data_IF_341854223952
#
_entry.id   IF_341854223952
#
_cell.length_a   1.000
_cell.length_b   1.000
_cell.length_c   1.000
_cell.angle_alpha   90.00
_cell.angle_beta   90.00
_cell.angle_gamma   90.00
#
_symmetry.space_group_name_H-M   'P 1'
#
loop_
_entity.id
_entity.type
_entity.pdbx_description
1 polymer ?
#
# COMPACT_ATOMS: atom_id res chain seq x y z
N UNK A 1 -7.83 -27.95 7.96
CA UNK A 1 -8.36 -26.51 9.13
C UNK A 1 -8.85 -25.95 8.65
N UNK A 2 -10.54 -25.61 8.37
CA UNK A 2 -10.60 -24.71 7.38
C UNK A 2 -11.48 -23.90 9.15
N UNK A 3 -11.30 -22.96 9.39
CA UNK A 3 -11.65 -21.67 9.81
C UNK A 3 -11.16 -20.39 9.42
N UNK A 4 -12.48 -19.67 8.96
CA UNK A 4 -12.50 -18.42 8.35
C UNK A 4 -12.15 -17.47 9.20
N UNK A 5 -10.66 -16.82 8.56
CA UNK A 5 -10.19 -15.52 8.88
C UNK A 5 -11.32 -14.63 8.07
N UNK A 6 -12.09 -13.98 9.01
CA UNK A 6 -13.18 -13.06 8.64
C UNK A 6 -12.37 -11.51 8.84
N UNK A 7 -12.09 -10.87 8.07
CA UNK A 7 -10.80 -9.46 8.12
C UNK A 7 -12.19 -8.76 8.74
N UNK A 8 -13.25 -8.46 8.41
CA UNK A 8 -14.27 -7.55 9.31
C UNK A 8 -14.32 -7.01 10.47
N UNK A 9 -13.70 -7.13 11.61
CA UNK A 9 -13.66 -6.75 12.64
C UNK A 9 -12.64 -5.89 13.22
N UNK A 10 -11.47 -5.82 12.10
CA UNK A 10 -10.04 -5.20 12.56
C UNK A 10 -10.29 -4.35 12.22
N UNK A 11 -10.61 -3.66 10.74
CA UNK A 11 -10.61 -2.67 9.90
C UNK A 11 -11.74 -1.40 10.06
N UNK A 12 -12.34 -1.38 10.39
CA UNK A 12 -13.01 -0.12 10.90
C UNK A 12 -12.87 1.09 10.78
N UNK A 13 -11.39 1.26 11.68
CA UNK A 13 -11.08 2.69 11.62
C UNK A 13 -9.01 3.20 11.15
N UNK A 14 -9.18 2.60 9.72
CA UNK A 14 -8.34 2.47 9.13
C UNK A 14 -8.04 4.16 8.59
N UNK A 15 -6.67 4.84 8.31
CA UNK A 15 -6.59 5.56 7.58
C UNK A 15 -6.29 5.78 6.23
N UNK A 16 -7.74 6.01 5.58
CA UNK A 16 -7.07 6.05 3.80
C UNK A 16 -5.66 6.41 3.15
N UNK A 17 -4.95 6.91 3.70
CA UNK A 17 -3.83 7.33 3.50
C UNK A 17 -2.48 7.16 3.64
N UNK A 18 -2.21 5.75 4.20
CA UNK A 18 -1.40 5.07 4.03
C UNK A 18 -0.49 5.03 2.78
N UNK A 19 0.47 5.54 2.92
CA UNK A 19 1.59 5.43 1.46
C UNK A 19 1.36 3.94 0.82
N UNK A 20 1.01 4.57 -0.82
CA UNK A 20 1.35 2.91 -1.54
C UNK A 20 2.52 2.46 -1.46
N UNK A 21 3.00 1.17 -1.16
CA UNK A 21 4.67 0.86 -1.52
C UNK A 21 5.26 1.19 -3.22
N UNK A 22 6.30 2.21 -3.19
CA UNK A 22 6.83 2.60 -4.29
C UNK A 22 7.12 1.26 -5.21
N UNK A 23 7.00 1.22 -6.43
CA UNK A 23 7.14 0.49 -7.49
C UNK A 23 8.79 0.24 -7.57
N UNK A 24 9.66 0.98 -6.68
CA UNK A 24 11.09 1.62 -6.93
C UNK A 24 12.35 1.06 -6.22
N UNK A 25 13.29 0.12 -6.21
CA UNK A 25 14.18 -0.58 -5.69
C UNK A 25 14.83 0.43 -4.30
N UNK A 26 14.86 -0.29 -3.18
CA UNK A 26 15.84 0.05 -2.28
C UNK A 26 15.63 1.44 -1.42
N UNK A 27 14.26 2.21 -1.42
CA UNK A 27 14.19 2.56 0.06
C UNK A 27 13.73 2.29 0.90
N UNK A 28 14.06 2.15 2.32
CA UNK A 28 13.90 2.19 3.31
C UNK A 28 13.00 1.33 4.21
N UNK A 29 12.70 0.09 3.50
CA UNK A 29 11.63 -1.00 3.99
C UNK A 29 12.08 -1.69 5.69
N UNK A 30 13.10 -0.46 6.17
CA UNK A 30 13.75 -0.77 7.93
C UNK A 30 12.01 -0.53 8.84
N UNK A 31 11.47 -1.31 9.38
CA UNK A 31 10.36 -0.97 10.80
C UNK A 31 11.65 -0.38 11.47
N UNK A 32 10.70 0.48 12.20
CA UNK A 32 11.53 0.81 13.61
C UNK A 32 12.19 0.00 14.46
N UNK A 33 13.28 0.33 14.87
CA UNK A 33 14.12 -0.97 16.08
C UNK A 33 13.02 -1.04 17.18
N UNK A 34 13.19 -1.94 17.96
CA UNK A 34 12.72 -2.57 19.06
C UNK A 34 12.17 -1.58 20.01
N UNK A 35 10.81 -1.16 20.43
CA UNK A 35 10.51 0.15 21.02
C UNK A 35 10.81 0.64 22.52
N UNK A 36 11.20 -0.66 23.08
CA UNK A 36 11.97 -0.47 24.58
C UNK A 36 13.28 0.13 24.01
N UNK A 37 14.24 0.25 23.11
CA UNK A 37 14.75 1.06 22.44
C UNK A 37 14.95 2.42 21.86
N UNK A 38 13.66 2.60 21.21
CA UNK A 38 13.48 3.89 21.03
C UNK A 38 13.17 4.74 22.05
N UNK A 39 12.82 4.36 23.12
CA UNK A 39 12.68 5.66 24.42
C UNK A 39 13.82 5.75 24.41
N UNK A 40 15.02 5.67 24.99
CA UNK A 40 16.22 6.11 24.66
C UNK A 40 16.74 7.32 24.04
N UNK A 41 15.73 7.57 23.05
CA UNK A 41 16.13 8.89 22.18
C UNK A 41 14.81 9.61 22.07
N UNK A 42 14.52 10.15 23.20
CA UNK A 42 13.44 11.41 23.37
C UNK A 42 13.33 12.02 22.32
N UNK A 43 14.33 12.67 21.94
CA UNK A 43 13.85 13.59 20.91
C UNK A 43 13.75 13.88 19.25
N UNK A 44 13.42 12.44 18.71
CA UNK A 44 12.92 12.52 17.10
C UNK A 44 11.65 12.41 17.56
N UNK A 45 10.76 12.27 18.30
CA UNK A 45 9.03 11.43 18.10
C UNK A 45 8.20 13.03 17.02
N UNK A 46 8.75 14.09 17.86
CA UNK A 46 8.03 15.38 16.85
C UNK A 46 8.28 15.29 15.54
N UNK A 47 9.01 14.45 15.08
CA UNK A 47 9.44 14.97 13.66
C UNK A 47 8.99 13.69 12.52
N UNK A 48 9.13 12.57 13.49
CA UNK A 48 8.49 11.83 12.72
C UNK A 48 7.00 11.56 12.54
N UNK A 49 6.65 12.44 13.75
CA UNK A 49 4.82 12.68 13.37
C UNK A 49 4.44 13.67 12.58
N UNK A 50 5.32 14.89 12.34
CA UNK A 50 5.33 15.90 11.09
C UNK A 50 5.56 15.26 10.01
N UNK A 51 6.31 14.08 9.82
CA UNK A 51 6.53 13.62 8.39
C UNK A 51 5.37 12.43 7.96
N UNK A 52 4.42 12.17 9.26
CA UNK A 52 3.39 11.40 8.39
C UNK A 52 2.27 12.84 8.90
N UNK A 53 1.64 13.57 9.03
CA UNK A 53 1.04 14.69 9.59
C UNK A 53 1.19 15.65 8.35
N UNK A 54 3.01 15.91 7.31
CA UNK A 54 2.51 16.67 6.71
C UNK A 54 2.14 16.36 5.19
N UNK A 55 2.13 14.89 5.36
CA UNK A 55 1.48 14.12 4.01
C UNK A 55 0.27 14.40 3.86
N UNK A 56 -0.71 14.65 5.46
CA UNK A 56 -1.68 15.34 5.20
C UNK A 56 -1.96 16.71 4.23
N UNK A 57 -1.16 17.32 4.89
CA UNK A 57 -1.14 19.10 4.08
C UNK A 57 -0.60 19.61 2.92
N UNK A 58 0.35 18.59 2.45
CA UNK A 58 1.14 18.68 1.26
C UNK A 58 -0.38 18.09 0.28
N UNK A 59 -1.02 17.62 0.58
CA UNK A 59 -1.93 17.27 -0.73
C UNK A 59 -3.00 18.56 -1.01
N UNK A 60 -3.34 19.40 -0.72
CA UNK A 60 -4.46 20.72 -0.91
C UNK A 60 -4.09 21.20 -1.58
N UNK A 61 -2.93 21.78 -2.12
CA UNK A 61 -2.10 22.95 -2.69
C UNK A 61 -1.88 22.82 -4.39
N UNK A 62 -1.14 21.15 -4.07
CA UNK A 62 -0.93 20.64 -5.91
C UNK A 62 -2.09 20.18 -6.75
N UNK A 63 -3.03 20.34 -6.16
CA UNK A 63 -4.37 19.68 -7.03
C UNK A 63 -5.09 20.69 -8.01
N UNK A 64 -4.81 22.38 -7.97
CA UNK A 64 -5.68 22.93 -8.67
C UNK A 64 -5.49 22.80 -10.20
N UNK A 65 -4.23 22.57 -10.61
CA UNK A 65 -4.31 22.73 -12.09
C UNK A 65 -4.81 21.32 -12.93
N UNK A 66 -4.04 20.11 -12.26
CA UNK A 66 -4.92 18.66 -12.60
C UNK A 66 -6.51 19.05 -12.76
N UNK A 67 -6.82 18.87 -11.55
CA UNK A 67 -8.25 18.89 -11.59
C UNK A 67 -9.13 20.31 -12.19
N UNK A 68 -8.72 21.13 -12.54
CA UNK A 68 -8.68 22.64 -13.68
C UNK A 68 -8.50 21.60 -14.84
N UNK A 69 -7.44 20.61 -15.41
CA UNK A 69 -7.51 20.02 -16.81
C UNK A 69 -8.28 19.15 -16.65
N UNK A 70 -8.46 18.26 -15.97
CA UNK A 70 -9.52 16.98 -15.72
C UNK A 70 -10.85 17.47 -16.14
N UNK A 71 -11.19 18.66 -15.41
CA UNK A 71 -12.83 19.36 -15.34
C UNK A 71 -12.95 20.07 -16.96
N UNK A 72 -11.79 20.56 -17.55
CA UNK A 72 -12.09 21.08 -19.21
C UNK A 72 -12.13 20.31 -19.58
N UNK A 73 -11.14 19.20 -19.91
CA UNK A 73 -11.17 18.15 -20.78
C UNK A 73 -12.79 17.11 -21.08
N UNK A 74 -13.64 17.30 -20.06
CA UNK A 74 -14.85 16.64 -19.50
C UNK A 74 -16.01 17.30 -19.75
N UNK A 75 -15.68 18.47 -19.58
CA UNK A 75 -16.85 19.91 -19.56
C UNK A 75 -17.84 19.55 -20.70
N UNK A 76 -19.05 19.40 -21.02
CA UNK A 76 -20.22 19.29 -21.80
C UNK A 76 -20.14 17.59 -21.86
N UNK A 77 -19.45 16.21 -21.38
CA UNK A 77 -19.31 15.32 -21.48
C UNK A 77 -20.47 14.69 -20.54
N UNK A 78 -21.03 13.82 -21.25
CA UNK A 78 -22.17 12.97 -20.15
C UNK A 78 -22.39 12.25 -20.03
N UNK A 79 -21.11 11.35 -20.79
CA UNK A 79 -20.88 9.53 -20.25
C UNK A 79 -19.59 9.40 -19.92
N UNK A 80 -19.07 8.27 -18.83
CA UNK A 80 -18.26 8.00 -18.12
C UNK A 80 -16.76 7.44 -19.68
N UNK A 81 -17.69 6.89 -20.83
CA UNK A 81 -16.67 6.73 -21.69
C UNK A 81 -16.42 7.83 -22.49
N UNK A 82 -17.00 8.88 -22.50
CA UNK A 82 -16.60 10.01 -23.64
C UNK A 82 -15.47 10.74 -22.82
N UNK A 83 -15.74 10.63 -21.13
CA UNK A 83 -14.77 11.45 -20.20
C UNK A 83 -13.59 10.54 -20.08
N UNK A 84 -13.65 9.16 -20.00
CA UNK A 84 -12.30 8.56 -20.30
C UNK A 84 -11.71 8.87 -21.30
N UNK A 85 -11.98 8.33 -22.49
CA UNK A 85 -11.54 8.59 -24.08
C UNK A 85 -10.86 9.95 -23.95
N UNK A 86 -11.67 11.68 -23.50
CA UNK A 86 -10.79 12.68 -23.83
C UNK A 86 -9.62 12.93 -22.92
N UNK A 87 -9.71 12.50 -21.36
CA UNK A 87 -8.47 11.85 -20.45
C UNK A 87 -7.61 11.14 -20.89
N UNK A 88 -7.59 9.51 -21.63
CA UNK A 88 -6.42 9.33 -22.49
C UNK A 88 -6.66 9.76 -23.54
N UNK A 89 -7.22 10.25 -24.40
CA UNK A 89 -6.75 11.06 -25.28
C UNK A 89 -5.44 12.09 -25.30
N UNK A 90 -5.78 13.11 -24.20
CA UNK A 90 -5.19 14.15 -24.15
C UNK A 90 -3.94 13.34 -23.16
N UNK A 91 -3.28 12.42 -23.05
CA UNK A 91 -2.41 11.90 -21.61
C UNK A 91 -1.49 10.97 -22.96
N UNK A 92 -2.26 10.73 -23.63
CA UNK A 92 -1.13 9.94 -25.02
C UNK A 92 -0.92 10.88 -26.08
N UNK A 93 -1.46 11.95 -26.22
CA UNK A 93 -0.90 12.96 -27.28
C UNK A 93 0.30 14.15 -26.57
N UNK A 94 0.14 14.13 -24.88
CA UNK A 94 0.68 15.25 -24.40
C UNK A 94 2.16 14.53 -23.25
N UNK A 95 1.92 13.46 -22.80
CA UNK A 95 3.09 13.24 -22.08
C UNK A 95 3.94 11.75 -22.91
N UNK A 96 5.32 12.10 -23.16
CA UNK A 96 6.31 11.76 -23.34
C UNK A 96 6.93 10.59 -22.57
N UNK A 97 7.09 9.45 -23.09
CA UNK A 97 7.54 8.43 -22.40
C UNK A 97 9.79 8.89 -21.97
N UNK A 98 9.53 8.79 -20.90
CA UNK A 98 11.39 8.97 -20.10
C UNK A 98 11.68 7.91 -21.12
N UNK A 99 12.38 8.15 -22.10
CA UNK A 99 13.42 6.94 -22.54
C UNK A 99 14.59 6.98 -21.97
N UNK A 100 15.80 8.44 -21.25
CA UNK A 100 16.96 8.21 -20.34
C UNK A 100 16.80 7.28 -19.53
N UNK A 101 15.31 7.07 -18.54
CA UNK A 101 15.81 5.88 -17.85
C UNK A 101 15.44 5.04 -18.02
N UNK A 102 14.65 4.47 -19.22
CA UNK A 102 14.59 3.23 -19.39
C UNK A 102 16.42 3.23 -20.27
N UNK A 103 17.01 3.97 -20.55
CA UNK A 103 18.07 3.73 -20.79
C UNK A 103 19.01 3.00 -19.65
N UNK A 104 18.63 3.84 -18.55
CA UNK A 104 19.60 3.00 -17.26
C UNK A 104 19.81 2.18 -16.72
N UNK A 105 21.39 1.42 -16.60
CA UNK A 105 21.28 -0.10 -16.94
C UNK A 105 20.68 -0.31 -15.20
N UNK A 106 19.87 -1.36 -14.79
CA UNK A 106 18.75 -1.75 -13.22
C UNK A 106 19.64 -1.23 -12.11
N UNK A 107 20.94 -1.85 -12.05
CA UNK A 107 21.97 -1.54 -10.69
C UNK A 107 22.23 0.16 -10.56
N UNK A 108 22.09 0.78 -11.43
CA UNK A 108 22.49 2.82 -11.18
C UNK A 108 21.18 3.11 -11.36
N UNK A 109 19.90 2.82 -11.43
CA UNK A 109 18.37 3.59 -11.60
C UNK A 109 18.20 4.17 -9.92
N UNK A 110 18.95 3.66 -9.33
CA UNK A 110 18.76 4.45 -8.00
C UNK A 110 19.45 5.82 -7.68
N UNK A 111 20.25 5.78 -8.82
CA UNK A 111 21.25 7.40 -8.87
C UNK A 111 20.01 8.60 -9.80
N UNK A 112 19.10 8.03 -9.98
CA UNK A 112 18.08 8.91 -10.65
C UNK A 112 16.43 8.34 -10.67
N UNK A 113 15.64 8.62 -10.26
CA UNK A 113 14.18 8.17 -10.06
C UNK A 113 13.53 8.85 -11.04
N UNK A 114 12.65 8.50 -11.85
CA UNK A 114 12.13 9.34 -12.83
C UNK A 114 11.11 9.90 -12.10
N UNK A 115 10.23 11.32 -12.35
CA UNK A 115 8.99 11.76 -11.43
C UNK A 115 7.78 10.98 -12.34
N UNK A 116 7.34 10.52 -11.43
CA UNK A 116 5.82 9.79 -11.20
C UNK A 116 4.68 10.14 -10.75
N UNK A 117 4.63 11.47 -9.67
CA UNK A 117 3.68 11.84 -8.94
C UNK A 117 2.89 12.98 -10.11
N UNK A 118 1.53 12.71 -10.00
CA UNK A 118 0.45 13.19 -11.08
C UNK A 118 0.95 14.90 -11.10
N UNK A 119 1.31 15.16 -10.56
CA UNK A 119 1.37 16.53 -10.74
C UNK A 119 2.70 17.17 -11.28
N UNK A 120 3.79 16.38 -11.07
CA UNK A 120 5.12 16.32 -11.32
C UNK A 120 5.01 15.98 -13.06
N UNK A 121 4.27 14.65 -13.18
CA UNK A 121 4.26 14.61 -14.58
C UNK A 121 3.06 15.47 -15.56
N UNK A 122 2.78 16.09 -14.97
CA UNK A 122 1.79 16.84 -15.89
C UNK A 122 2.41 18.47 -15.89
N UNK A 123 3.63 18.95 -15.31
CA UNK A 123 4.22 19.71 -15.22
C UNK A 123 5.38 19.46 -16.23
N UNK A 124 6.07 18.29 -16.12
CA UNK A 124 7.25 17.77 -16.87
C UNK A 124 6.39 17.60 -18.21
N UNK A 125 5.54 16.80 -18.55
CA UNK A 125 4.89 16.19 -19.51
C UNK A 125 5.57 14.85 -20.32
N UNK A 126 6.30 14.21 -19.11
CA UNK A 126 7.23 13.33 -19.01
C UNK A 126 7.16 12.28 -17.72
N UNK A 127 7.07 11.17 -18.40
CA UNK A 127 6.73 9.81 -16.90
C UNK A 127 7.65 8.25 -17.82
N UNK A 128 7.34 7.48 -16.98
CA UNK A 128 7.27 6.04 -17.30
C UNK A 128 6.09 5.56 -17.10
N UNK A 129 5.74 4.06 -16.95
CA UNK A 129 4.82 3.67 -16.99
C UNK A 129 3.90 3.77 -15.96
N UNK A 130 4.25 3.94 -14.57
CA UNK A 130 3.83 4.00 -13.01
C UNK A 130 3.12 5.91 -13.51
N UNK A 131 4.09 6.91 -13.85
CA UNK A 131 3.45 7.99 -13.91
C UNK A 131 2.52 8.64 -14.88
N UNK A 132 2.57 7.72 -15.91
CA UNK A 132 0.88 7.46 -16.75
C UNK A 132 -0.25 6.78 -16.40
N UNK A 133 -0.10 5.91 -15.54
CA UNK A 133 -1.04 5.17 -14.59
C UNK A 133 -1.44 5.86 -13.87
N UNK A 134 -0.02 6.16 -12.57
CA UNK A 134 -1.09 7.40 -11.52
C UNK A 134 -1.83 9.03 -12.60
N UNK A 135 -1.01 9.61 -13.22
CA UNK A 135 -1.91 10.68 -13.53
C UNK A 135 -3.10 10.04 -14.08
N UNK A 136 -3.65 9.33 -14.87
CA UNK A 136 -4.51 8.94 -15.61
C UNK A 136 -5.84 8.64 -13.92
N UNK A 137 -4.97 8.00 -12.99
CA UNK A 137 -5.67 8.29 -12.10
C UNK A 137 -6.81 8.88 -11.21
N UNK A 138 -5.35 10.38 -11.06
CA UNK A 138 -5.41 11.87 -10.60
C UNK A 138 -6.64 12.31 -11.54
N UNK A 139 -6.37 12.22 -12.71
CA UNK A 139 -7.12 13.37 -13.66
C UNK A 139 -8.95 12.08 -13.50
N UNK A 140 -8.91 11.14 -13.52
CA UNK A 140 -10.33 10.03 -13.34
C UNK A 140 -11.29 10.73 -12.17
N UNK A 141 -10.41 10.92 -10.98
CA UNK A 141 -10.66 11.40 -9.95
C UNK A 141 -11.06 12.88 -9.72
N UNK A 142 -10.51 13.60 -10.20
CA UNK A 142 -11.01 15.28 -10.48
C UNK A 142 -12.19 14.74 -11.38
N UNK A 143 -12.37 14.22 -12.01
CA UNK A 143 -13.31 14.06 -13.75
C UNK A 143 -14.86 13.11 -12.94
N UNK A 144 -14.54 12.70 -11.64
CA UNK A 144 -15.76 11.80 -11.17
C UNK A 144 -15.75 10.05 -11.77
N UNK A 145 -14.42 9.82 -12.58
CA UNK A 145 -14.29 8.35 -13.13
C UNK A 145 -13.76 7.40 -11.96
N UNK A 146 -13.79 6.44 -11.55
CA UNK A 146 -13.27 5.30 -11.32
C UNK A 146 -12.08 4.52 -12.26
N UNK A 147 -10.96 5.43 -12.02
CA UNK A 147 -9.63 4.83 -12.61
C UNK A 147 -9.14 4.27 -11.96
N UNK A 148 -8.40 2.79 -11.46
CA UNK A 148 -7.74 2.25 -10.60
C UNK A 148 -5.98 2.02 -11.54
N UNK A 149 -4.78 1.82 -10.85
CA UNK A 149 -4.16 1.60 -11.49
C UNK A 149 -3.99 -0.27 -11.38
N UNK A 150 -3.31 -0.84 -12.26
CA UNK A 150 -2.76 -1.96 -12.42
C UNK A 150 -1.47 -2.32 -12.22
N UNK A 151 -0.98 -3.18 -11.32
CA UNK A 151 0.37 -3.69 -11.55
C UNK A 151 0.36 -5.07 -12.65
N UNK A 152 1.62 -5.45 -12.94
CA UNK A 152 1.75 -7.03 -13.55
C UNK A 152 3.27 -6.39 -14.25
N UNK A 153 3.40 -7.65 -15.54
CA UNK A 153 4.26 -7.57 -16.19
C UNK A 153 4.06 -7.35 -17.85
N UNK A 154 4.65 -6.34 -18.54
CA UNK A 154 4.02 -6.11 -20.00
C UNK A 154 5.40 -6.59 -20.14
N UNK A 155 5.23 -7.28 -21.62
CA UNK A 155 6.16 -8.18 -22.72
C UNK A 155 5.67 -7.58 -24.10
N UNK A 156 6.46 -6.50 -24.83
CA UNK A 156 6.89 -5.82 -26.19
C UNK A 156 6.99 -6.92 -26.41
N UNK A 157 6.79 -6.81 -28.47
CA UNK A 157 7.58 -7.74 -29.24
C UNK A 157 8.82 -7.87 -28.96
N UNK A 158 9.48 -6.29 -28.95
CA UNK A 158 10.93 -6.52 -28.98
C UNK A 158 11.70 -6.16 -27.72
N UNK A 159 11.11 -6.53 -26.79
CA UNK A 159 10.79 -6.87 -25.34
C UNK A 159 11.83 -7.59 -24.80
N UNK A 160 12.48 -8.14 -23.72
CA UNK A 160 12.85 -9.17 -23.21
C UNK A 160 11.50 -10.07 -23.25
N UNK A 161 11.57 -11.97 -23.63
CA UNK A 161 10.74 -13.10 -23.62
C UNK A 161 10.19 -12.95 -21.72
N UNK A 162 10.65 -12.75 -20.68
CA UNK A 162 10.52 -12.76 -19.65
C UNK A 162 9.44 -11.40 -19.02
N UNK A 163 9.35 -10.60 -20.19
CA UNK A 163 9.11 -9.49 -19.89
C UNK A 163 9.56 -8.36 -19.21
N UNK A 164 8.85 -7.28 -18.88
CA UNK A 164 9.38 -6.44 -17.77
C UNK A 164 8.30 -5.62 -16.43
N UNK A 165 7.94 -5.48 -15.47
CA UNK A 165 7.47 -4.62 -14.57
C UNK A 165 6.64 -3.47 -15.47
N UNK A 166 5.58 -3.67 -14.87
CA UNK A 166 4.90 -2.83 -15.92
C UNK A 166 3.75 -2.25 -15.44
N UNK A 167 2.94 -0.92 -15.14
CA UNK A 167 1.52 -0.23 -14.66
C UNK A 167 0.73 0.32 -15.76
N UNK A 168 -0.25 0.15 -15.96
CA UNK A 168 -1.21 0.57 -16.82
C UNK A 168 -2.57 0.38 -15.45
N UNK A 169 -3.85 0.59 -16.47
CA UNK A 169 -4.97 1.11 -15.56
C UNK A 169 -5.92 0.54 -16.13
N UNK A 170 -7.31 0.44 -15.16
CA UNK A 170 -8.87 -0.16 -15.69
C UNK A 170 -9.60 1.30 -15.04
N UNK A 171 -10.87 1.15 -16.48
CA UNK A 171 -11.70 2.50 -15.85
C UNK A 171 -13.25 1.35 -15.27
N UNK A 172 -13.47 1.96 -14.55
CA UNK A 172 -15.53 1.82 -14.22
C UNK A 172 -15.76 2.08 -15.40
N UNK A 173 -16.95 1.97 -15.84
CA UNK A 173 -18.07 2.51 -17.17
C UNK A 173 -19.66 2.12 -16.67
N UNK A 174 -20.48 2.62 -16.18
CA UNK A 174 -21.49 2.07 -15.44
C UNK A 174 -21.27 1.08 -14.89
N UNK A 175 -21.39 -0.54 -14.83
CA UNK A 175 -20.82 -1.97 -13.60
C UNK A 175 -19.78 -2.45 -14.33
N UNK A 176 -19.11 -2.47 -15.45
CA UNK A 176 -18.07 -3.39 -16.03
C UNK A 176 -16.68 -1.87 -15.98
N UNK A 177 -15.56 -2.85 -15.88
CA UNK A 177 -14.28 -2.55 -15.93
C UNK A 177 -13.66 -2.56 -17.17
N UNK A 178 -12.82 -1.63 -17.57
CA UNK A 178 -12.11 -1.65 -19.00
C UNK A 178 -10.86 -1.45 -18.92
N UNK A 179 -9.50 -2.23 -19.44
CA UNK A 179 -8.54 -2.04 -19.65
C UNK A 179 -8.23 -1.14 -20.20
N UNK A 180 -7.03 -0.20 -20.13
CA UNK A 180 -6.28 0.81 -20.34
C UNK A 180 -4.99 0.86 -20.30
N UNK A 181 -4.36 1.37 -21.37
CA UNK A 181 -3.10 1.70 -21.23
C UNK A 181 -2.44 2.50 -21.97
N UNK A 182 -2.47 3.52 -20.81
CA UNK A 182 -1.72 5.14 -21.09
C UNK A 182 -0.38 5.28 -22.15
N UNK A 183 0.32 4.54 -21.39
CA UNK A 183 1.44 4.33 -21.76
C UNK A 183 2.05 3.94 -23.14
N UNK A 184 1.68 2.76 -23.65
CA UNK A 184 2.05 2.11 -25.14
C UNK A 184 1.00 2.52 -26.18
N UNK A 185 -0.10 3.30 -25.57
CA UNK A 185 -1.54 3.96 -26.38
C UNK A 185 -0.98 5.05 -26.66
N UNK A 186 0.40 5.50 -26.30
CA UNK A 186 1.00 7.14 -26.92
C UNK A 186 2.06 7.11 -27.63
N UNK A 187 2.61 6.02 -27.93
CA UNK A 187 3.50 5.88 -28.78
C UNK A 187 4.34 4.60 -28.50
N UNK A 188 5.87 4.97 -28.92
CA UNK A 188 7.16 4.33 -29.08
C UNK A 188 8.52 4.88 -28.64
N UNK A 189 9.11 4.11 -28.30
CA UNK A 189 10.80 4.58 -27.76
C UNK A 189 11.48 4.35 -29.34
N UNK A 190 12.33 5.13 -29.83
CA UNK A 190 13.10 4.99 -30.97
C UNK A 190 14.52 5.73 -30.89
N UNK A 191 15.43 4.84 -30.31
CA UNK A 191 17.06 4.62 -29.64
C UNK A 191 16.60 5.77 -27.89
N UNK A 192 16.70 6.98 -28.39
CA UNK A 192 16.60 7.89 -26.92
C UNK A 192 15.73 8.57 -27.55
N UNK A 193 15.06 8.26 -27.88
CA UNK A 193 13.60 9.95 -27.78
C UNK A 193 12.47 9.31 -27.97
N UNK A 194 11.27 9.53 -27.42
CA UNK A 194 9.80 8.98 -27.78
C UNK A 194 9.66 9.59 -28.70
N UNK A 195 8.64 8.97 -29.60
CA UNK A 195 7.84 8.78 -30.66
C UNK A 195 6.38 8.75 -30.22
N UNK A 196 5.47 10.09 -30.26
CA UNK A 196 4.14 9.86 -30.69
C UNK A 196 3.61 9.19 -31.80
N UNK A 197 2.24 8.33 -30.81
CA UNK A 197 2.02 7.25 -32.25
C UNK A 197 1.13 7.01 -31.35
N UNK A 198 0.09 7.84 -31.62
CA UNK A 198 -1.29 6.68 -30.77
C UNK A 198 -1.85 5.74 -31.07
N UNK A 199 -2.32 4.80 -30.34
CA UNK A 199 -3.12 3.69 -30.78
C UNK A 199 -3.98 3.02 -29.48
N UNK A 200 -5.37 3.69 -30.22
CA UNK A 200 -6.41 3.26 -29.36
C UNK A 200 -6.68 1.88 -29.29
N UNK A 201 -5.93 1.12 -29.84
CA UNK A 201 -6.29 -0.29 -29.08
C UNK A 201 -6.11 -0.24 -27.93
N UNK A 202 -5.56 0.43 -27.16
CA UNK A 202 -5.07 0.59 -25.93
C UNK A 202 -6.45 1.09 -24.89
N UNK A 203 -6.85 1.69 -25.46
CA UNK A 203 -8.63 2.35 -24.66
C UNK A 203 -9.55 1.00 -24.92
N UNK A 204 -10.24 1.00 -23.76
CA UNK A 204 -11.24 -0.16 -23.39
C UNK A 204 -10.42 -1.52 -24.19
N UNK A 205 -9.55 -1.75 -24.00
CA UNK A 205 -8.72 -3.09 -24.47
C UNK A 205 -9.44 -4.36 -24.50
N UNK A 206 -10.06 -4.96 -25.53
CA UNK A 206 -10.68 -6.14 -25.04
C UNK A 206 -9.42 -7.29 -24.65
N UNK A 207 -10.04 -7.75 -23.11
CA UNK A 207 -9.22 -8.48 -22.33
C UNK A 207 -8.11 -10.00 -22.99
N UNK A 208 -8.51 -10.61 -23.60
CA UNK A 208 -7.94 -11.45 -24.49
C UNK A 208 -6.73 -11.16 -25.69
N UNK A 209 -6.77 -9.85 -25.99
CA UNK A 209 -5.95 -9.04 -26.41
C UNK A 209 -4.94 -8.44 -25.78
N UNK A 210 -5.14 -8.30 -25.13
CA UNK A 210 -4.51 -7.46 -23.60
C UNK A 210 -3.52 -8.17 -23.08
N UNK A 211 -4.24 -9.24 -22.72
CA UNK A 211 -3.49 -10.37 -21.89
C UNK A 211 -2.32 -11.25 -23.23
N UNK A 212 -2.30 -10.90 -23.99
CA UNK A 212 -1.32 -11.57 -24.94
C UNK A 212 0.13 -10.54 -24.75
N UNK A 213 0.32 -10.02 -24.21
CA UNK A 213 1.32 -8.20 -23.69
C UNK A 213 0.94 -8.05 -22.02
N UNK A 214 -0.13 -7.99 -21.92
CA UNK A 214 -0.24 -7.37 -19.99
C UNK A 214 -0.70 -8.47 -19.41
N UNK A 215 0.40 -8.88 -18.13
CA UNK A 215 -0.22 -9.89 -17.52
C UNK A 215 -0.21 -9.41 -16.29
N UNK A 216 -1.27 -8.63 -15.40
CA UNK A 216 -1.22 -8.28 -14.31
C UNK A 216 -1.28 -9.53 -13.11
N UNK A 217 -0.61 -8.72 -11.89
CA UNK A 217 -0.26 -9.68 -10.94
C UNK A 217 -1.54 -9.75 -10.03
N UNK A 218 -2.53 -9.16 -9.95
CA UNK A 218 -3.97 -9.81 -9.44
C UNK A 218 -4.55 -10.67 -10.77
N UNK A 219 -4.68 -11.42 -10.39
CA UNK A 219 -6.04 -12.49 -11.52
C UNK A 219 -7.67 -11.60 -11.75
N UNK A 220 -8.04 -11.17 -11.16
CA UNK A 220 -9.13 -10.34 -11.48
C UNK A 220 -8.65 -9.54 -12.50
N UNK A 221 -8.18 -8.60 -12.33
CA UNK A 221 -7.59 -7.57 -13.48
C UNK A 221 -7.59 -8.13 -14.90
N UNK A 222 -7.20 -9.64 -15.06
CA UNK A 222 -7.67 -9.98 -16.37
C UNK A 222 -8.93 -10.14 -16.97
N UNK A 223 -10.03 -10.12 -16.42
CA UNK A 223 -11.34 -10.03 -16.67
C UNK A 223 -11.71 -10.71 -17.34
N UNK A 224 -11.35 -11.89 -17.42
CA UNK A 224 -11.54 -13.48 -17.36
C UNK A 224 -12.09 -14.38 -16.49
N UNK A 225 -12.97 -15.04 -16.46
CA UNK A 225 -13.56 -16.72 -16.54
C UNK A 225 -12.22 -17.25 -16.34
N UNK A 226 -11.21 -17.66 -17.44
CA UNK A 226 -10.28 -18.40 -17.18
C UNK A 226 -9.23 -17.74 -17.28
N UNK A 227 -8.63 -17.20 -16.34
CA UNK A 227 -7.28 -16.15 -15.62
C UNK A 227 -5.63 -17.12 -16.16
N UNK A 228 -5.41 -16.85 -17.18
CA UNK A 228 -3.92 -17.27 -17.22
C UNK A 228 -2.68 -17.35 -16.27
N UNK A 229 -1.79 -18.40 -15.82
CA UNK A 229 -1.16 -18.49 -14.56
C UNK A 229 0.26 -17.65 -15.32
N UNK A 230 1.34 -16.79 -14.78
CA UNK A 230 2.14 -16.49 -15.26
C UNK A 230 3.02 -17.03 -15.83
N UNK A 231 3.43 -18.80 -15.63
CA UNK A 231 3.90 -19.94 -16.49
C UNK A 231 3.40 -19.39 -18.04
N UNK A 232 2.12 -19.82 -17.98
CA UNK A 232 1.53 -19.85 -19.41
C UNK A 232 1.77 -18.42 -19.82
N UNK A 233 1.47 -17.70 -19.79
CA UNK A 233 1.62 -16.04 -20.01
C UNK A 233 3.25 -16.12 -20.25
N UNK A 234 4.25 -16.43 -19.84
CA UNK A 234 5.57 -16.43 -20.76
C UNK A 234 5.39 -17.26 -21.53
N UNK A 235 4.89 -18.63 -21.54
CA UNK A 235 5.07 -19.57 -22.43
C UNK A 235 4.31 -19.26 -23.98
N UNK A 236 3.63 -18.38 -24.09
CA UNK A 236 2.41 -18.03 -25.32
C UNK A 236 1.82 -19.08 -25.03
N UNK A 237 1.22 -20.33 -24.26
CA UNK A 237 0.70 -21.01 -24.44
C UNK A 237 -0.78 -20.92 -23.88
N UNK A 238 -1.88 -21.79 -23.80
CA UNK A 238 -3.23 -21.85 -22.84
C UNK A 238 -2.78 -22.58 -21.63
N UNK A 239 -3.37 -22.21 -21.13
CA UNK A 239 -3.43 -23.41 -19.43
C UNK A 239 -3.50 -24.82 -20.19
N UNK A 240 -2.70 -25.68 -19.34
CA UNK A 240 -2.90 -27.26 -19.54
C UNK A 240 -3.75 -27.39 -18.91
N UNK A 241 -4.29 -26.82 -18.51
CA UNK A 241 -5.55 -26.71 -17.17
C UNK A 241 -6.22 -25.64 -16.57
N UNK A 242 -7.17 -25.11 -17.35
CA UNK A 242 -7.69 -23.94 -16.87
C UNK A 242 -8.21 -24.04 -15.71
N UNK A 243 -7.86 -22.67 -14.76
CA UNK A 243 -8.68 -22.77 -13.40
C UNK A 243 -9.86 -21.55 -13.54
N UNK A 244 -10.75 -21.93 -13.07
CA UNK A 244 -12.26 -20.95 -13.11
C UNK A 244 -11.96 -19.80 -11.78
N UNK A 245 -12.32 -18.60 -12.37
CA UNK A 245 -12.01 -18.02 -11.33
C UNK A 245 -13.45 -16.40 -11.07
N UNK A 246 -14.22 -16.43 -10.80
CA UNK A 246 -15.11 -15.54 -10.76
C UNK A 246 -14.64 -14.03 -10.72
N UNK A 247 -14.17 -13.16 -11.51
CA UNK A 247 -13.93 -12.17 -11.75
C UNK A 247 -14.68 -11.07 -11.18
N UNK A 248 -16.36 -11.26 -11.85
CA UNK A 248 -17.06 -10.23 -11.50
C UNK A 248 -17.80 -10.43 -10.07
N UNK A 249 -17.74 -11.20 -9.28
CA UNK A 249 -17.57 -11.75 -8.39
C UNK A 249 -16.97 -10.76 -7.32
N UNK A 250 -15.62 -11.24 -7.55
CA UNK A 250 -14.43 -10.80 -7.15
C UNK A 250 -14.26 -8.96 -7.01
N UNK A 251 -14.78 -8.35 -8.19
CA UNK A 251 -14.55 -6.91 -8.36
C UNK A 251 -15.98 -6.35 -7.66
N UNK A 252 -17.19 -7.23 -7.57
CA UNK A 252 -18.19 -6.69 -6.40
C UNK A 252 -17.74 -6.57 -5.13
N UNK A 253 -17.28 -7.29 -4.37
CA UNK A 253 -16.96 -7.57 -3.46
C UNK A 253 -15.46 -6.78 -3.22
N UNK A 254 -14.48 -6.75 -4.06
CA UNK A 254 -13.37 -6.06 -3.37
C UNK A 254 -14.10 -4.32 -3.89
N UNK A 255 -14.51 -3.50 -4.28
CA UNK A 255 -15.29 -2.36 -4.40
C UNK A 255 -15.94 -1.88 -3.47
N UNK A 256 -16.95 -2.73 -2.79
CA UNK A 256 -16.99 -2.90 -1.58
C UNK A 256 -16.48 -2.63 -0.19
N UNK A 257 -15.30 -3.31 0.02
CA UNK A 257 -14.39 -2.84 0.81
C UNK A 257 -13.31 -1.12 1.14
N UNK A 258 -13.44 -1.28 2.23
CA UNK A 258 -12.58 -0.23 2.63
C UNK A 258 -11.09 -0.14 1.54
N UNK A 259 -10.26 1.20 1.24
CA UNK A 259 -9.33 1.10 0.51
C UNK A 259 -8.25 0.58 1.36
N UNK A 260 -7.75 0.49 2.51
CA UNK A 260 -6.89 -0.81 3.04
C UNK A 260 -7.45 -1.82 3.04
N UNK A 261 -8.65 -2.53 3.03
CA UNK A 261 -8.98 -3.97 3.02
C UNK A 261 -8.58 -3.83 1.59
N UNK A 262 -9.03 -3.25 0.32
CA UNK A 262 -9.17 -3.39 -1.63
C UNK A 262 -7.43 -3.87 -1.36
N UNK A 263 -6.69 -3.32 -0.21
CA UNK A 263 -4.94 -3.59 -1.15
C UNK A 263 -4.47 -4.76 -0.40
N UNK A 264 -5.03 -5.38 1.04
CA UNK A 264 -4.88 -6.03 1.69
C UNK A 264 -5.16 -7.45 0.78
N UNK A 265 -6.77 -7.08 0.49
CA UNK A 265 -7.07 -8.44 -0.46
C UNK A 265 -6.30 -8.77 -1.79
N UNK A 266 -6.26 -7.56 -2.61
CA UNK A 266 -5.63 -7.66 -3.54
C UNK A 266 -4.28 -8.31 -3.87
N UNK A 267 -3.23 -7.92 -2.53
CA UNK A 267 -1.92 -8.56 -2.25
C UNK A 267 -2.28 -10.39 -2.18
N UNK A 268 -3.06 -10.40 -1.06
CA UNK A 268 -3.46 -11.66 -0.59
C UNK A 268 -4.16 -13.05 -2.09
N UNK A 269 -4.55 -12.02 -2.86
CA UNK A 269 -5.13 -12.95 -4.19
C UNK A 269 -3.94 -13.45 -5.00
N UNK A 270 -2.81 -12.02 -5.15
CA UNK A 270 -1.89 -11.94 -6.10
C UNK A 270 -0.95 -13.29 -5.26
N UNK A 271 -0.52 -13.28 -3.86
CA UNK A 271 0.53 -14.30 -3.70
C UNK A 271 -0.95 -15.75 -3.47
N UNK A 272 -1.58 -15.95 -3.58
CA UNK A 272 -2.36 -17.28 -3.15
C UNK A 272 -2.29 -17.70 -5.26
N UNK A 273 -2.32 -16.49 -5.92
CA UNK A 273 -2.64 -17.35 -7.42
C UNK A 273 -1.09 -17.54 -7.97
N UNK A 274 0.08 -16.34 -7.50
CA UNK A 274 1.31 -16.87 -7.92
C UNK A 274 1.94 -16.70 -6.44
N UNK A 275 2.40 -17.76 -5.90
CA UNK A 275 3.35 -18.34 -4.61
C UNK A 275 4.81 -17.97 -5.40
N UNK A 276 5.05 -17.71 -6.60
CA UNK A 276 6.13 -16.69 -6.94
C UNK A 276 6.79 -15.54 -6.45
N UNK A 277 5.26 -15.11 -6.41
CA UNK A 277 5.41 -13.79 -6.36
C UNK A 277 5.89 -12.90 -4.98
N UNK A 278 6.86 -13.31 -4.22
CA UNK A 278 7.46 -12.46 -2.85
C UNK A 278 7.14 -11.63 -2.64
N UNK A 279 6.91 -10.41 -3.56
CA UNK A 279 6.84 -8.86 -3.56
C UNK A 279 5.37 -9.17 -2.61
N UNK A 280 4.03 -9.90 -2.90
CA UNK A 280 3.28 -9.29 -3.07
C UNK A 280 2.71 -10.07 -1.28
N UNK A 281 3.53 -11.23 -1.19
CA UNK A 281 3.67 -11.39 0.29
C UNK A 281 4.85 -10.47 1.14
N UNK A 282 5.98 -9.90 0.71
CA UNK A 282 6.37 -8.84 1.13
C UNK A 282 5.59 -7.41 1.84
N UNK A 283 4.81 -6.93 0.85
CA UNK A 283 4.05 -6.28 0.92
C UNK A 283 2.60 -6.59 1.75
N UNK A 284 1.84 -7.62 1.82
CA UNK A 284 1.24 -8.27 2.88
C UNK A 284 2.20 -8.19 4.39
N UNK A 285 3.21 -8.50 4.36
CA UNK A 285 4.02 -8.45 5.45
C UNK A 285 4.40 -6.88 5.96
N UNK A 286 4.83 -5.88 4.93
CA UNK A 286 5.25 -4.63 5.61
C UNK A 286 3.78 -3.68 5.33
N UNK A 287 2.75 -4.21 5.05
CA UNK A 287 1.66 -2.93 4.73
C UNK A 287 0.97 -3.35 6.59
N UNK A 288 0.76 -5.08 6.75
CA UNK A 288 0.38 -5.36 8.31
C UNK A 288 0.67 -4.69 9.12
N UNK A 289 2.33 -4.87 9.26
CA UNK A 289 2.92 -3.66 10.14
C UNK A 289 2.64 -2.31 10.15
N UNK A 290 2.56 -1.62 9.46
CA UNK A 290 1.97 -0.42 9.54
C UNK A 290 0.77 -0.16 9.98
N UNK A 291 -0.30 -1.08 9.68
CA UNK A 291 -1.30 -1.13 10.79
C UNK A 291 -1.58 -1.08 12.31
N UNK A 292 -0.46 -2.21 12.14
CA UNK A 292 0.16 -2.64 14.04
C UNK A 292 0.58 -1.11 14.67
N UNK A 293 1.86 -0.43 13.92
CA UNK A 293 2.36 0.47 14.07
C UNK A 293 2.01 1.90 14.49
N UNK A 294 0.52 1.46 13.67
CA UNK A 294 -0.35 2.83 13.78
C UNK A 294 -1.80 2.70 14.86
N UNK A 295 -2.09 1.46 15.62
CA UNK A 295 -2.34 1.32 16.37
C UNK A 295 -1.62 1.36 17.58
N UNK A 296 -0.07 0.82 17.71
CA UNK A 296 0.87 1.21 18.60
C UNK A 296 1.02 2.88 18.71
N UNK A 297 0.95 3.77 17.97
CA UNK A 297 1.11 4.76 17.71
C UNK A 297 -0.31 5.48 18.71
N UNK A 298 -1.67 5.37 18.63
CA UNK A 298 -2.42 5.70 18.88
C UNK A 298 -2.40 5.30 20.82
N UNK A 299 -2.31 4.04 21.05
CA UNK A 299 -1.59 3.57 22.28
C UNK A 299 -1.02 4.38 23.15
N UNK A 300 -0.03 5.04 22.52
CA UNK A 300 1.27 5.30 22.81
C UNK A 300 0.91 7.03 23.06
N UNK A 301 0.30 7.78 22.34
CA UNK A 301 -0.30 8.93 22.61
C UNK A 301 -1.08 9.05 23.41
N UNK A 302 -2.29 7.76 23.47
CA UNK A 302 -3.03 7.86 24.75
C UNK A 302 -1.97 7.74 26.06
N UNK A 303 -1.02 7.19 25.97
CA UNK A 303 0.13 6.47 27.53
C UNK A 303 0.72 8.07 27.51
N UNK A 304 0.91 8.94 26.42
CA UNK A 304 1.31 10.34 27.29
C UNK A 304 0.52 11.23 27.65
N UNK A 305 -0.75 11.49 27.29
CA UNK A 305 -1.41 11.99 27.95
C UNK A 305 -1.56 11.60 29.16
N UNK A 306 -1.83 10.24 29.66
CA UNK A 306 -2.02 9.82 30.61
C UNK A 306 -1.09 9.93 31.88
N UNK A 307 0.04 9.84 31.45
CA UNK A 307 1.81 10.86 32.10
C UNK A 307 1.50 12.03 32.53
N UNK A 308 0.93 12.44 31.50
CA UNK A 308 0.68 14.37 31.71
C UNK A 308 -0.29 14.82 32.22
N UNK A 309 -1.50 13.36 33.29
CA UNK A 309 -2.20 13.57 33.86
C UNK A 309 -3.74 14.46 33.24
N UNK A 310 -3.78 14.43 32.28
CA UNK A 310 -5.32 14.73 31.47
C UNK A 310 -6.13 14.12 31.97
N UNK A 311 -7.17 15.19 32.61
CA UNK A 311 -8.79 15.44 32.95
C UNK A 311 -9.24 14.14 32.08
N UNK A 312 -9.12 13.57 30.51
CA UNK A 312 -10.09 12.70 29.90
C UNK A 312 -8.66 11.60 29.59
N UNK A 313 -9.47 10.83 29.55
CA UNK A 313 -8.56 9.38 29.52
C UNK A 313 -9.75 7.99 28.94
N UNK A 314 -9.65 7.34 28.15
CA UNK A 314 -10.64 6.94 27.44
C UNK A 314 -10.78 5.66 28.50
N UNK A 315 -11.81 4.72 28.11
CA UNK A 315 -12.31 3.67 29.06
C UNK A 315 -10.75 2.42 28.43
N UNK A 316 -10.90 1.63 29.92
CA UNK A 316 -9.30 0.71 29.77
C UNK A 316 -9.73 -0.31 28.67
N UNK A 317 -10.80 -0.78 27.95
CA UNK A 317 -11.21 -1.94 27.22
C UNK A 317 -10.89 -1.15 26.00
N UNK A 318 -11.37 0.07 25.53
CA UNK A 318 -10.39 1.15 24.64
C UNK A 318 -9.11 1.16 24.36
N UNK A 319 -8.45 1.03 25.32
CA UNK A 319 -6.91 1.35 25.19
C UNK A 319 -6.28 -0.57 25.28
N UNK A 320 -6.97 -0.86 25.85
CA UNK A 320 -6.37 -2.62 25.26
C UNK A 320 -6.65 -3.27 23.98
N UNK A 321 -8.32 -2.56 23.52
CA UNK A 321 -7.93 -3.22 22.13
C UNK A 321 -7.26 -2.51 20.99
N UNK A 322 -6.81 -1.36 21.92
CA UNK A 322 -5.42 -0.34 20.37
C UNK A 322 -4.41 -1.37 21.11
N UNK A 323 -4.13 -2.11 22.08
CA UNK A 323 -2.77 -2.91 22.28
C UNK A 323 -3.15 -4.31 21.63
N UNK A 324 -4.16 -4.87 21.86
CA UNK A 324 -4.47 -5.78 21.25
C UNK A 324 -4.62 -6.05 19.90
N UNK A 325 -4.83 -4.82 19.03
CA UNK A 325 -5.18 -4.61 18.10
C UNK A 325 -3.26 -4.84 16.87
N UNK A 326 -2.52 -3.96 17.65
CA UNK A 326 -1.47 -3.73 17.35
C UNK A 326 -0.66 -5.24 17.24
N UNK A 327 -0.67 -5.75 18.55
CA UNK A 327 -0.53 -7.08 18.65
C UNK A 327 -0.68 -8.19 17.78
N UNK A 328 -1.95 -8.20 17.05
CA UNK A 328 -2.42 -8.72 16.33
C UNK A 328 -1.88 -8.78 14.88
N UNK A 329 -1.85 -7.62 14.28
CA UNK A 329 -1.06 -6.84 13.08
C UNK A 329 0.10 -7.51 13.31
N UNK A 330 1.12 -7.17 14.49
CA UNK A 330 2.78 -7.49 14.21
C UNK A 330 2.58 -9.18 14.20
N UNK A 331 1.66 -9.85 14.66
CA UNK A 331 1.81 -11.25 14.52
C UNK A 331 1.38 -11.98 13.05
N UNK A 332 0.31 -11.36 12.71
CA UNK A 332 0.28 -11.39 11.38
C UNK A 332 1.22 -11.47 10.54
N UNK A 333 1.91 -9.94 10.93
CA UNK A 333 3.17 -9.82 9.56
C UNK A 333 4.08 -10.50 9.45
N UNK A 334 4.00 -11.13 11.11
CA UNK A 334 5.35 -11.96 11.47
C UNK A 334 5.52 -13.28 10.64
N UNK A 335 4.08 -13.95 10.65
CA UNK A 335 4.01 -14.72 10.10
C UNK A 335 4.35 -14.70 8.65
N UNK A 336 4.08 -14.11 8.05
CA UNK A 336 3.94 -13.55 6.75
C UNK A 336 6.04 -13.19 5.97
N UNK A 337 6.33 -12.63 7.04
CA UNK A 337 7.73 -12.39 7.47
C UNK A 337 8.49 -13.87 7.19
N UNK A 338 8.04 -14.70 7.82
CA UNK A 338 8.71 -16.05 8.17
C UNK A 338 8.91 -16.85 6.88
N UNK A 339 7.52 -16.60 6.42
CA UNK A 339 7.23 -17.60 5.09
C UNK A 339 8.60 -16.84 3.80
N UNK A 340 9.04 -15.65 4.05
CA UNK A 340 10.01 -14.95 3.11
C UNK A 340 11.24 -15.02 3.59
N UNK A 341 11.56 -15.32 5.09
CA UNK A 341 13.55 -15.62 5.44
C UNK A 341 13.88 -16.40 4.74
N UNK A 342 13.48 -17.78 4.90
CA UNK A 342 14.10 -19.17 3.89
C UNK A 342 14.48 -18.50 2.46
N UNK A 343 14.30 -17.89 1.77
CA UNK A 343 14.37 -17.22 0.39
C UNK A 343 15.66 -16.77 -0.16
N UNK A 344 15.63 -15.73 1.08
CA UNK A 344 17.13 -15.10 1.01
C UNK A 344 17.54 -14.12 -0.40
N UNK A 345 16.59 -13.27 -0.97
CA UNK A 345 16.05 -12.34 -2.12
C UNK A 345 17.41 -11.16 -1.74
N UNK A 346 17.98 -11.38 -3.05
CA UNK A 346 19.21 -10.36 -2.96
C UNK A 346 18.35 -8.77 -2.52
N UNK A 347 17.52 -8.48 -3.01
CA UNK A 347 16.79 -7.24 -3.65
C UNK A 347 15.78 -7.03 -1.56
N UNK A 348 15.72 -7.85 -0.73
CA UNK A 348 15.13 -7.30 -0.09
C UNK A 348 15.35 -8.83 1.23
N UNK A 349 16.37 -9.21 1.18
CA UNK A 349 16.26 -10.63 2.74
C UNK A 349 16.95 -9.82 3.50
N UNK A 350 17.48 -8.86 3.35
CA UNK A 350 17.82 -7.95 4.05
C UNK A 350 16.80 -7.10 5.10
N UNK A 351 16.11 -6.75 4.70
CA UNK A 351 14.63 -6.31 5.59
C UNK A 351 13.96 -6.97 5.83
N UNK A 352 13.62 -8.63 4.83
CA UNK A 352 12.90 -8.74 5.72
C UNK A 352 13.47 -9.60 7.19
N UNK A 353 14.56 -10.44 7.52
CA UNK A 353 15.20 -10.51 8.31
C UNK A 353 15.73 -9.58 9.53
N UNK A 354 15.33 -8.04 9.54
CA UNK A 354 15.51 -7.10 10.42
C UNK A 354 14.36 -6.98 10.75
N UNK A 355 13.05 -7.06 9.71
CA UNK A 355 11.87 -6.57 10.09
C UNK A 355 11.35 -7.88 10.52
N UNK A 356 11.37 -8.86 10.64
CA UNK A 356 11.10 -10.19 11.39
C UNK A 356 11.75 -9.74 12.95
N UNK A 357 12.96 -10.09 13.18
CA UNK A 357 13.55 -9.64 14.08
C UNK A 357 13.00 -8.50 15.04
N UNK A 358 12.82 -7.39 14.54
CA UNK A 358 12.65 -6.09 15.49
C UNK A 358 10.66 -6.43 15.85
N UNK A 359 10.17 -7.30 14.51
CA UNK A 359 8.38 -8.12 15.27
C UNK A 359 8.45 -8.87 16.51
N UNK A 360 9.63 -9.80 16.16
CA UNK A 360 9.94 -10.55 17.59
C UNK A 360 10.34 -10.15 18.88
N UNK A 361 11.18 -8.98 18.79
CA UNK A 361 11.72 -8.29 19.80
C UNK A 361 10.35 -7.17 20.75
N UNK A 362 9.69 -7.19 19.67
CA UNK A 362 8.32 -6.55 20.39
C UNK A 362 7.05 -7.70 20.87
N UNK A 363 7.42 -8.70 20.59
CA UNK A 363 6.68 -9.79 21.57
C UNK A 363 6.61 -9.07 22.87
N UNK A 364 7.46 -8.77 23.53
CA UNK A 364 7.64 -8.90 25.44
C UNK A 364 7.43 -7.58 25.43
N UNK A 365 7.43 -6.13 24.44
CA UNK A 365 6.78 -5.08 24.76
C UNK A 365 5.41 -5.06 25.16
N UNK A 366 4.67 -5.93 24.59
CA UNK A 366 3.30 -6.07 24.92
C UNK A 366 2.70 -6.58 25.66
N UNK A 367 3.37 -7.08 26.38
CA UNK A 367 3.48 -8.31 27.47
C UNK A 367 3.55 -7.11 28.48
N UNK A 368 4.72 -6.63 29.07
CA UNK A 368 4.94 -5.71 29.80
C UNK A 368 3.71 -4.53 29.92
N UNK A 369 3.51 -3.70 28.82
CA UNK A 369 2.43 -2.38 28.29
C UNK A 369 0.93 -3.41 29.18
N UNK A 370 0.72 -4.65 28.73
CA UNK A 370 -0.47 -5.00 29.39
C UNK A 370 -0.62 -5.49 30.77
N UNK A 371 0.36 -5.60 31.64
CA UNK A 371 0.37 -5.53 33.22
C UNK A 371 0.87 -4.02 33.12
N UNK A 372 1.27 -3.25 32.92
CA UNK A 372 1.00 -1.97 33.14
C UNK A 372 -0.61 -1.07 32.85
N UNK A 373 -1.24 -1.86 32.15
CA UNK A 373 -2.31 -1.29 31.60
C UNK A 373 -3.16 -1.51 33.06
N UNK A 374 -3.03 -3.08 33.21
CA UNK A 374 -3.97 -3.51 34.59
C UNK A 374 -3.58 -3.09 36.03
N UNK A 375 -1.94 -2.44 35.75
CA UNK A 375 -1.70 -1.75 37.50
C UNK A 375 -2.71 -0.33 37.43
N UNK A 376 -2.11 0.34 36.24
CA UNK A 376 -3.11 1.53 35.90
C UNK A 376 -3.77 2.08 36.44
N UNK A 377 -4.80 0.98 35.61
CA UNK A 377 -6.48 1.11 35.64
C UNK A 377 -6.99 0.56 37.24
N UNK A 378 -6.10 -0.13 38.08
CA UNK A 378 -6.49 -0.82 39.23
C UNK A 378 -6.45 0.32 40.36
N UNK A 379 -5.61 1.33 40.04
CA UNK A 379 -5.27 2.85 40.93
C UNK A 379 -6.64 3.34 40.64
N UNK A 380 -6.54 4.02 41.69
CA UNK A 380 -7.99 4.94 42.16
C UNK A 380 -7.51 6.42 41.64
N UNK A 381 -8.25 6.70 41.03
CA UNK A 381 -8.31 8.17 39.96
C UNK A 381 -7.13 8.81 40.13
N UNK A 382 -7.59 9.44 41.48
CA UNK A 382 -6.56 10.52 42.00
C UNK A 382 -5.13 10.41 42.24
N UNK A 383 -4.60 8.53 42.63
CA UNK A 383 -3.14 8.27 42.67
C UNK A 383 -2.55 8.35 40.92
N UNK A 384 -3.78 8.50 39.58
CA UNK A 384 -2.92 7.66 38.04
C UNK A 384 -2.16 9.03 38.03
N UNK A 385 -2.12 10.73 38.27
CA UNK A 385 -1.43 11.47 38.06
C UNK A 385 -0.29 11.42 38.87
N UNK A 386 0.13 10.99 39.77
CA UNK A 386 1.67 10.73 40.52
C UNK A 386 2.49 9.74 40.12
N UNK A 387 1.91 8.90 39.34
CA UNK A 387 2.94 7.92 39.60
C UNK A 387 4.16 8.65 38.18
N UNK A 388 5.09 8.21 38.69
CA UNK A 388 6.42 8.16 38.05
C UNK A 388 6.09 6.95 36.80
N UNK A 389 6.00 7.04 35.59
CA UNK A 389 5.35 6.12 34.83
C UNK A 389 6.99 5.13 33.88
N UNK A 390 8.05 5.19 34.62
CA UNK A 390 8.97 5.02 34.31
C UNK A 390 8.89 3.50 34.43
N UNK A 391 8.78 2.54 33.14
CA UNK A 391 9.12 1.16 33.38
C UNK A 391 10.28 0.08 34.19
N UNK A 392 11.41 1.12 34.11
CA UNK A 392 12.25 0.07 35.13
C UNK A 392 11.71 0.33 36.90
N UNK A 393 10.71 0.97 37.08
CA UNK A 393 10.27 0.79 38.66
C UNK A 393 8.89 -0.13 39.08
N UNK A 394 8.56 -0.68 37.73
CA UNK A 394 7.55 -1.67 37.95
C UNK A 394 8.22 -2.36 38.45
N UNK A 395 9.26 -3.05 38.29
CA UNK A 395 9.95 -4.36 38.92
C UNK A 395 10.01 -3.79 40.92
N UNK A 396 9.71 -3.43 41.27
CA UNK A 396 9.87 -2.73 42.73
C UNK A 396 8.54 -3.57 43.16
N UNK A 397 9.22 -4.77 44.34
CA UNK A 397 8.23 -5.14 44.99
C UNK A 397 7.29 -4.30 45.30
N UNK A 398 5.90 -5.10 46.02
CA UNK A 398 4.70 -5.23 46.22
C UNK A 398 5.19 -5.86 47.48
N UNK A 399 5.70 -5.09 48.64
CA UNK A 399 5.73 -5.48 50.24
C UNK A 399 4.22 -4.91 49.80
N UNK A 400 3.32 -5.79 50.73
CA UNK A 400 2.23 -5.45 51.78
C UNK A 400 2.21 -4.04 52.66
N UNK A 401 2.92 -3.33 52.50
CA UNK A 401 2.98 -2.29 53.53
C UNK A 401 2.65 -0.62 52.83
N UNK A 402 1.68 -0.37 52.14
CA UNK A 402 1.26 1.31 51.92
C UNK A 402 -0.30 0.87 51.25
N UNK A 403 -1.00 0.10 51.76
CA UNK A 403 -1.97 0.80 51.84
C UNK A 403 -2.38 1.60 53.13
N UNK A 404 -3.35 2.61 53.25
CA UNK A 404 -3.69 3.26 53.53
C UNK A 404 -4.91 2.46 54.43
N UNK A 405 -4.68 2.39 55.93
CA UNK A 405 -5.67 1.23 56.89
C UNK A 405 -6.76 2.85 56.88
N UNK A 406 -7.25 3.15 56.53
CA UNK A 406 -9.07 4.06 56.55
C UNK A 406 -8.96 4.87 55.09
N UNK A 407 -10.52 4.16 55.04
CA UNK A 407 -11.46 4.62 53.80
C UNK A 407 -11.13 4.26 52.27
#
# INVERSE_FOLDING_TARGET
>A
MRQLWSPKSLVHDLPDNLSPVPFVHKIAYRIPIPFHLQKQFKSWWPLLLSVLLLGSRIGYAQNTELTRLALSLTEGLDSDSAKAFALFDWVTKHIAYDTHYKSIPSGFRRFRQPHQLPAEVLARKEAVCEGYSNLMVALGEAAGLQIVRIEGVGRAPSGPQEGVPHAWNAVKMGHLWYLMDATWGAGYSSGKRFVFDQDLRYFMARPGWFLRSHWPNDPMWQLQIEPIRFVDFLAQKPADEPEYFSYTDTLVVWENLPLAEQRLTQWERQWRWDPANVYAKFRLAYYTTQLGMHKLAQYNEWKEKAEQGEDYLPEKEVVLNLLAQAETYFSISLAHYQVLEPLNDPNFGDAVRNNANNLRDNAEYFSVEREFLDFYYRLPKRLRRDLDLHPQDITVELTEQELPKNF
#
